data_IF_115187612809
#
_entry.id   IF_115187612809
#
_cell.length_a   1.000
_cell.length_b   1.000
_cell.length_c   1.000
_cell.angle_alpha   90.00
_cell.angle_beta   90.00
_cell.angle_gamma   90.00
#
_symmetry.space_group_name_H-M   'P 1'
#
loop_
_entity.id
_entity.type
_entity.pdbx_description
1 polymer ?
#
# COMPACT_ATOMS: atom_id res chain seq x y z
N UNK A 1 22.62 7.17 -19.43
CA UNK A 1 22.47 6.16 -19.88
C UNK A 1 21.69 5.18 -18.97
N UNK A 2 22.10 5.01 -17.82
CA UNK A 2 20.91 4.23 -17.06
C UNK A 2 19.72 4.97 -16.79
N UNK A 3 19.25 6.19 -16.43
CA UNK A 3 18.17 6.21 -16.21
C UNK A 3 17.10 6.03 -16.92
N UNK A 4 17.01 6.10 -18.39
CA UNK A 4 16.54 5.57 -19.15
C UNK A 4 15.91 4.40 -19.96
N UNK A 5 17.11 3.20 -18.78
CA UNK A 5 16.80 2.08 -18.82
C UNK A 5 15.74 1.50 -17.87
N UNK A 6 15.73 2.16 -16.64
CA UNK A 6 15.03 2.12 -15.86
C UNK A 6 13.52 2.61 -15.90
N UNK A 7 13.29 3.78 -16.68
CA UNK A 7 12.09 4.02 -17.10
C UNK A 7 11.02 2.84 -18.03
N UNK A 8 11.92 2.52 -18.55
CA UNK A 8 11.44 1.31 -19.44
C UNK A 8 11.04 -0.26 -18.36
N UNK A 9 12.15 -0.40 -17.57
CA UNK A 9 12.23 -1.26 -16.74
C UNK A 9 10.84 -1.05 -15.58
N UNK A 10 10.59 0.10 -15.04
CA UNK A 10 9.22 0.38 -14.38
C UNK A 10 7.99 0.59 -15.09
N UNK A 11 7.84 1.15 -16.54
CA UNK A 11 6.49 0.56 -16.98
C UNK A 11 6.39 -0.55 -17.74
N UNK A 12 7.25 -1.69 -17.75
CA UNK A 12 7.04 -2.96 -17.98
C UNK A 12 7.07 -3.48 -16.74
N UNK A 13 7.41 -3.51 -15.77
CA UNK A 13 6.96 -4.02 -14.40
C UNK A 13 5.50 -3.85 -14.04
N UNK A 14 4.73 -2.30 -13.66
CA UNK A 14 4.00 -2.29 -13.73
C UNK A 14 2.52 -2.54 -14.86
N UNK A 15 3.25 -2.25 -16.40
CA UNK A 15 2.36 -3.27 -16.73
C UNK A 15 2.07 -4.33 -17.02
N UNK A 16 3.47 -5.06 -16.71
CA UNK A 16 3.38 -6.83 -16.72
C UNK A 16 3.05 -7.48 -15.85
N UNK A 17 2.87 -6.89 -14.24
CA UNK A 17 2.50 -7.11 -12.91
C UNK A 17 0.35 -6.56 -13.09
N UNK A 18 0.31 -5.58 -14.20
CA UNK A 18 -1.36 -5.48 -13.94
C UNK A 18 -1.76 -6.73 -15.24
N UNK A 19 -1.12 -7.13 -16.32
CA UNK A 19 -1.40 -8.02 -17.46
C UNK A 19 -1.47 -9.44 -16.31
N UNK A 20 -0.39 -9.70 -15.26
CA UNK A 20 -0.30 -10.87 -14.84
C UNK A 20 -1.60 -10.88 -13.58
N UNK A 21 -1.68 -9.53 -13.03
CA UNK A 21 -3.11 -9.76 -12.13
C UNK A 21 -4.66 -10.24 -13.06
N UNK A 22 -4.68 -9.74 -14.13
CA UNK A 22 -5.73 -9.95 -15.00
C UNK A 22 -5.89 -11.08 -15.69
N UNK A 23 -4.67 -11.72 -15.75
CA UNK A 23 -4.74 -13.48 -15.94
C UNK A 23 -4.83 -14.49 -14.71
N UNK A 24 -4.27 -14.21 -13.95
CA UNK A 24 -4.53 -14.76 -12.86
C UNK A 24 -5.84 -14.27 -11.92
N UNK A 25 -6.30 -13.44 -12.28
CA UNK A 25 -7.74 -13.61 -11.63
C UNK A 25 -8.89 -14.23 -12.37
N UNK A 26 -8.53 -14.65 -13.10
CA UNK A 26 -9.84 -15.21 -14.39
C UNK A 26 -11.23 -14.18 -14.48
N UNK A 27 -10.72 -12.35 -14.28
CA UNK A 27 -11.78 -11.46 -14.10
C UNK A 27 -12.33 -11.39 -15.90
N UNK A 28 -11.96 -12.20 -16.86
CA UNK A 28 -12.14 -11.76 -18.28
C UNK A 28 -13.28 -13.18 -18.73
N UNK A 29 -14.11 -12.54 -19.56
CA UNK A 29 -14.85 -13.36 -20.30
C UNK A 29 -14.17 -13.92 -21.32
N UNK A 30 -14.86 -15.32 -21.91
CA UNK A 30 -13.88 -16.25 -22.89
C UNK A 30 -14.30 -15.75 -24.07
N UNK A 31 -15.57 -15.24 -24.48
CA UNK A 31 -15.99 -14.47 -25.17
C UNK A 31 -16.61 -13.04 -24.94
N UNK A 32 -16.18 -11.85 -25.49
CA UNK A 32 -16.94 -10.61 -25.31
C UNK A 32 -18.25 -10.43 -26.19
N UNK A 33 -19.75 -10.78 -25.91
CA UNK A 33 -20.45 -10.57 -26.72
C UNK A 33 -21.57 -9.79 -25.76
N UNK A 34 -21.81 -9.06 -26.74
CA UNK A 34 -22.71 -7.68 -27.08
C UNK A 34 -23.92 -8.38 -27.48
N UNK A 35 -24.96 -8.43 -26.20
CA UNK A 35 -26.40 -9.07 -26.18
C UNK A 35 -27.24 -8.01 -26.73
N UNK A 36 -27.97 -8.40 -28.04
CA UNK A 36 -28.45 -6.65 -28.39
C UNK A 36 -30.05 -7.24 -27.52
N UNK A 37 -30.61 -6.51 -27.09
CA UNK A 37 -31.92 -6.19 -26.58
C UNK A 37 -32.70 -6.28 -27.15
N UNK A 38 -32.97 -6.53 -28.50
CA UNK A 38 -34.13 -6.18 -29.44
C UNK A 38 -34.42 -7.97 -30.26
N UNK A 39 -33.54 -8.75 -30.33
CA UNK A 39 -33.48 -9.79 -31.10
C UNK A 39 -33.23 -11.01 -30.10
N UNK A 40 -34.10 -11.73 -29.95
CA UNK A 40 -33.92 -13.11 -28.81
C UNK A 40 -33.56 -13.80 -30.20
N UNK A 41 -32.54 -15.02 -30.18
CA UNK A 41 -31.52 -14.90 -30.04
C UNK A 41 -30.42 -14.24 -30.93
N UNK A 42 -29.91 -13.05 -30.85
CA UNK A 42 -28.60 -12.58 -31.86
C UNK A 42 -27.47 -12.03 -30.90
N UNK A 43 -26.91 -12.61 -30.29
CA UNK A 43 -25.37 -12.47 -29.83
C UNK A 43 -24.38 -12.13 -30.92
N UNK A 44 -24.19 -11.24 -30.56
CA UNK A 44 -22.87 -11.25 -31.95
C UNK A 44 -21.68 -10.86 -30.78
N UNK A 45 -20.63 -11.73 -31.36
CA UNK A 45 -19.79 -11.84 -31.08
C UNK A 45 -18.45 -10.82 -31.42
N UNK A 46 -17.79 -9.97 -30.26
CA UNK A 46 -17.11 -8.86 -30.68
C UNK A 46 -15.91 -9.01 -30.64
N UNK A 47 -15.55 -9.45 -29.87
CA UNK A 47 -14.39 -10.56 -29.44
C UNK A 47 -13.99 -11.58 -29.08
N UNK A 48 -13.82 -12.68 -30.57
CA UNK A 48 -13.40 -14.17 -29.95
C UNK A 48 -11.83 -14.22 -28.89
N UNK A 49 -11.87 -15.02 -27.99
CA UNK A 49 -11.01 -15.48 -27.29
C UNK A 49 -10.49 -14.10 -26.35
N UNK A 50 -11.76 -13.47 -25.77
CA UNK A 50 -11.03 -11.75 -25.59
C UNK A 50 -9.95 -11.85 -24.34
N UNK A 51 -10.18 -13.25 -23.32
CA UNK A 51 -8.95 -13.95 -22.36
C UNK A 51 -7.50 -13.41 -22.79
N UNK A 52 -7.10 -14.02 -24.31
CA UNK A 52 -6.06 -13.26 -24.65
C UNK A 52 -5.92 -12.11 -24.94
N UNK A 53 -6.49 -11.80 -26.56
CA UNK A 53 -7.06 -10.08 -26.76
C UNK A 53 -6.57 -9.40 -25.71
N UNK A 54 -6.88 -9.38 -24.48
CA UNK A 54 -7.02 -8.05 -24.04
C UNK A 54 -5.84 -8.12 -23.66
N UNK A 55 -4.89 -8.85 -22.80
CA UNK A 55 -3.89 -9.29 -22.39
C UNK A 55 -2.69 -8.55 -23.27
N UNK A 56 -3.12 -9.00 -24.38
CA UNK A 56 -1.92 -8.47 -25.63
C UNK A 56 -2.26 -7.40 -25.91
N UNK A 57 -3.34 -6.86 -26.24
CA UNK A 57 -3.44 -5.40 -26.41
C UNK A 57 -2.86 -4.30 -25.67
N UNK A 58 -3.15 -4.73 -24.45
CA UNK A 58 -2.30 -4.20 -23.39
C UNK A 58 -0.91 -4.62 -23.17
N UNK A 59 -0.51 -5.08 -23.06
CA UNK A 59 1.06 -5.40 -23.15
C UNK A 59 1.49 -4.63 -25.03
N UNK A 60 1.40 -4.26 -25.85
CA UNK A 60 0.98 -3.53 -26.68
C UNK A 60 1.41 -2.27 -26.73
N UNK A 61 0.06 -1.60 -25.97
CA UNK A 61 -0.16 -0.42 -25.35
C UNK A 61 0.95 0.40 -24.32
N UNK A 62 1.24 -0.90 -23.06
CA UNK A 62 2.44 -0.43 -22.14
C UNK A 62 3.72 -0.49 -22.86
N UNK A 63 4.45 -1.08 -23.76
CA UNK A 63 5.10 -1.19 -24.80
C UNK A 63 5.34 -0.33 -25.85
N UNK A 64 4.15 0.59 -26.00
CA UNK A 64 4.25 2.17 -26.58
C UNK A 64 4.37 2.82 -26.08
N UNK A 65 3.85 3.06 -25.18
CA UNK A 65 3.41 4.08 -23.68
C UNK A 65 5.26 4.45 -23.18
N UNK A 66 6.04 3.18 -22.89
CA UNK A 66 7.58 3.07 -22.25
C UNK A 66 8.27 3.65 -23.30
N UNK A 67 8.19 3.27 -25.03
CA UNK A 67 8.75 3.76 -25.81
C UNK A 67 8.53 4.73 -26.37
N UNK A 68 7.42 5.61 -25.87
CA UNK A 68 6.59 6.97 -26.19
C UNK A 68 7.28 7.99 -24.89
N UNK A 69 7.65 7.64 -23.70
CA UNK A 69 7.53 8.23 -22.52
C UNK A 69 9.44 8.67 -22.91
N UNK A 70 10.21 7.39 -23.23
CA UNK A 70 11.43 7.79 -23.39
C UNK A 70 12.24 8.62 -24.40
N UNK A 71 11.67 8.73 -25.35
CA UNK A 71 11.38 9.55 -26.65
C UNK A 71 10.84 10.89 -26.52
N UNK A 72 10.45 11.40 -25.20
CA UNK A 72 10.49 12.98 -24.79
C UNK A 72 10.99 13.34 -24.23
N UNK A 73 12.14 15.07 -25.20
CA UNK A 73 13.35 15.30 -24.87
C UNK A 73 13.23 16.12 -23.32
N UNK A 74 12.16 16.50 -23.36
CA UNK A 74 11.89 17.50 -21.58
C UNK A 74 12.03 16.81 -20.42
N UNK A 75 11.57 15.31 -21.08
CA UNK A 75 11.87 14.06 -19.47
C UNK A 75 13.07 13.55 -19.19
N UNK A 76 14.08 13.62 -20.48
CA UNK A 76 15.00 13.29 -20.47
C UNK A 76 15.87 14.26 -19.60
N UNK A 77 15.86 15.29 -20.20
CA UNK A 77 16.70 16.40 -19.48
C UNK A 77 16.50 16.86 -17.99
N UNK A 78 15.05 16.49 -17.49
CA UNK A 78 14.62 16.56 -15.57
C UNK A 78 15.56 15.46 -15.46
N UNK A 79 15.62 13.73 -16.10
CA UNK A 79 16.12 12.77 -15.61
C UNK A 79 17.95 13.21 -15.26
N UNK A 80 18.18 13.55 -16.39
CA UNK A 80 19.73 14.40 -16.24
C UNK A 80 20.08 15.43 -15.05
N UNK A 81 18.73 16.29 -14.85
CA UNK A 81 19.54 17.32 -13.99
C UNK A 81 19.01 16.40 -12.45
N UNK A 82 18.16 15.88 -12.45
CA UNK A 82 17.77 15.21 -11.36
C UNK A 82 18.81 13.85 -11.11
N UNK A 83 19.94 13.09 -11.85
CA UNK A 83 20.68 12.26 -11.61
C UNK A 83 21.96 13.28 -10.74
N UNK A 84 22.31 14.77 -11.79
CA UNK A 84 23.09 15.26 -11.45
C UNK A 84 22.95 15.96 -10.00
N UNK A 85 21.91 16.24 -9.41
CA UNK A 85 21.15 16.96 -8.52
C UNK A 85 21.60 15.64 -6.65
N UNK A 86 21.06 14.73 -7.59
CA UNK A 86 20.88 13.19 -6.26
C UNK A 86 22.86 13.25 -6.41
N UNK A 87 23.38 12.77 -7.21
CA UNK A 87 24.72 13.10 -6.77
C UNK A 87 25.82 14.24 -6.10
N UNK A 88 25.22 15.46 -5.50
CA UNK A 88 25.18 16.30 -5.04
C UNK A 88 24.57 15.79 -3.19
N UNK A 89 23.82 14.98 -3.04
CA UNK A 89 23.72 14.67 -1.83
C UNK A 89 24.45 13.38 -1.60
N UNK A 90 25.46 14.22 -0.52
CA UNK A 90 26.42 12.56 0.34
C UNK A 90 25.36 11.85 0.88
N UNK A 91 24.76 11.17 0.91
CA UNK A 91 24.35 9.79 1.66
C UNK A 91 24.97 9.97 3.23
N UNK A 92 24.76 10.28 4.39
CA UNK A 92 25.15 9.56 5.82
C UNK A 92 25.69 8.27 5.64
N UNK A 93 26.95 8.43 5.80
CA UNK A 93 27.78 6.71 6.33
C UNK A 93 26.91 5.66 7.14
N UNK A 94 26.61 4.55 6.79
CA UNK A 94 25.68 3.85 8.13
C UNK A 94 26.08 3.87 9.28
N UNK A 95 27.17 3.98 10.33
CA UNK A 95 27.80 4.27 11.14
C UNK A 95 27.13 5.51 11.64
N UNK A 96 27.06 6.52 11.20
CA UNK A 96 26.07 7.94 11.15
C UNK A 96 25.15 7.50 11.66
N UNK A 97 24.27 7.15 10.43
CA UNK A 97 22.60 7.06 10.37
C UNK A 97 21.96 5.83 11.48
N UNK A 98 22.90 5.10 12.35
CA UNK A 98 22.95 3.94 13.09
C UNK A 98 23.63 4.69 14.83
N UNK A 99 24.47 6.06 15.09
CA UNK A 99 24.38 6.81 15.64
C UNK A 99 23.30 7.40 16.31
N UNK A 100 22.49 8.19 14.94
CA UNK A 100 21.40 9.25 14.85
C UNK A 100 20.28 8.59 15.28
N UNK A 101 19.70 7.08 14.90
CA UNK A 101 18.61 6.48 15.26
C UNK A 101 18.72 5.63 17.13
N UNK A 102 19.85 5.56 17.19
CA UNK A 102 20.18 5.10 18.52
C UNK A 102 20.01 6.16 19.35
N UNK A 103 20.23 7.41 19.64
CA UNK A 103 19.67 8.55 19.91
C UNK A 103 18.18 9.03 20.32
N UNK A 104 17.50 8.87 19.20
CA UNK A 104 16.15 8.65 18.89
C UNK A 104 15.88 7.91 19.74
N UNK A 105 16.03 6.39 19.71
CA UNK A 105 15.40 5.42 20.07
C UNK A 105 15.68 5.40 21.63
N UNK A 106 16.46 6.15 22.07
CA UNK A 106 16.93 6.00 23.73
C UNK A 106 16.02 6.83 23.83
N UNK A 107 15.64 8.12 23.76
CA UNK A 107 15.21 9.14 23.88
C UNK A 107 13.73 8.84 24.01
N UNK A 108 12.87 7.98 23.05
CA UNK A 108 11.75 7.99 22.72
C UNK A 108 11.52 7.02 23.45
N UNK A 109 12.81 5.76 23.91
CA UNK A 109 12.38 4.99 25.16
C UNK A 109 12.15 5.13 26.87
N UNK A 110 12.88 5.96 27.04
CA UNK A 110 13.16 7.37 28.16
C UNK A 110 11.73 7.73 28.27
N UNK A 111 11.60 8.30 27.44
CA UNK A 111 9.95 8.94 27.50
C UNK A 111 8.71 7.85 27.69
N UNK A 112 8.88 6.58 27.21
CA UNK A 112 8.12 5.60 27.14
C UNK A 112 7.43 5.28 28.65
N UNK A 113 9.15 4.88 29.26
CA UNK A 113 9.26 4.30 30.73
C UNK A 113 8.73 5.48 31.89
N UNK A 114 9.15 6.72 31.55
CA UNK A 114 9.21 7.89 32.16
C UNK A 114 7.00 7.24 32.12
N UNK A 115 6.95 8.17 30.73
CA UNK A 115 5.10 7.67 30.92
C UNK A 115 4.18 6.56 31.50
N UNK A 116 5.25 5.26 31.42
CA UNK A 116 4.53 3.95 32.06
C UNK A 116 4.47 4.62 33.33
N UNK A 117 5.77 4.78 33.91
CA UNK A 117 5.82 5.17 35.64
C UNK A 117 4.72 5.74 36.26
N UNK A 118 4.41 7.07 35.45
CA UNK A 118 3.24 7.60 35.95
C UNK A 118 2.12 7.59 35.74
N UNK A 119 2.09 6.49 34.70
CA UNK A 119 0.26 5.98 34.27
C UNK A 119 0.09 4.60 35.58
N UNK A 120 1.54 4.12 36.07
CA UNK A 120 1.00 3.45 37.20
C UNK A 120 0.85 3.78 38.51
N UNK A 121 1.60 5.02 38.76
CA UNK A 121 1.39 5.97 39.89
C UNK A 121 0.24 6.60 40.02
N UNK A 122 -0.54 7.15 38.75
CA UNK A 122 -1.64 7.54 38.56
C UNK A 122 -2.77 6.26 39.27
N UNK A 123 -2.65 5.25 38.22
CA UNK A 123 -3.52 4.15 38.19
C UNK A 123 -3.19 3.41 39.99
N UNK A 124 -2.41 3.55 40.52
CA UNK A 124 -1.86 3.15 41.96
C UNK A 124 -2.57 4.41 43.67
N UNK A 125 -2.64 5.66 42.73
CA UNK A 125 -3.10 7.12 43.68
C UNK A 125 -4.78 7.00 43.25
N UNK A 126 -5.02 6.81 42.43
CA UNK A 126 -6.72 6.60 41.85
C UNK A 126 -7.53 5.75 42.53
N UNK A 127 -6.47 4.32 42.80
CA UNK A 127 -7.24 3.23 43.03
C UNK A 127 -7.56 3.10 44.32
N UNK A 128 -6.42 4.22 44.82
CA UNK A 128 -6.56 4.24 46.48
C UNK A 128 -7.98 4.84 46.62
N UNK A 129 -9.17 4.58 48.46
CA UNK A 129 -9.99 4.17 48.85
C UNK A 129 -10.72 5.70 48.62
N UNK A 130 -9.74 7.02 48.52
CA UNK A 130 -10.98 8.31 48.32
C UNK A 130 -11.38 8.48 46.98
N UNK A 131 -10.75 7.98 45.70
CA UNK A 131 -11.70 8.30 44.62
C UNK A 131 -12.38 7.45 43.52
N UNK A 132 -12.85 6.63 44.23
CA UNK A 132 -13.77 5.20 43.44
C UNK A 132 -14.34 5.54 42.33
N UNK A 133 -13.65 6.00 41.36
CA UNK A 133 -13.95 6.81 39.91
C UNK A 133 -13.30 5.35 38.83
N UNK A 134 -12.48 4.39 39.01
CA UNK A 134 -12.17 3.11 38.48
C UNK A 134 -12.84 2.15 39.29
N UNK A 135 -13.86 1.02 38.23
CA UNK A 135 -14.34 -0.10 38.83
C UNK A 135 -12.84 -0.61 38.57
N UNK A 136 -12.45 -1.49 39.36
CA UNK A 136 -10.92 -2.10 39.50
C UNK A 136 -11.01 -3.34 38.14
N UNK A 137 -9.67 -3.30 37.83
CA UNK A 137 -9.99 -4.28 36.30
C UNK A 137 -10.77 -5.57 36.43
N UNK A 138 -11.16 -6.17 37.37
CA UNK A 138 -12.17 -7.38 37.28
C UNK A 138 -13.48 -6.74 37.47
N UNK A 139 -14.05 -5.46 37.43
CA UNK A 139 -14.90 -4.57 36.89
C UNK A 139 -15.42 -4.80 35.24
N UNK A 140 -14.27 -4.16 34.31
CA UNK A 140 -14.15 -4.10 33.11
C UNK A 140 -14.44 -5.20 32.74
N UNK A 141 -13.52 -6.35 33.08
CA UNK A 141 -13.77 -7.55 32.42
C UNK A 141 -15.49 -8.20 32.29
N UNK A 142 -15.65 -8.02 33.66
CA UNK A 142 -16.74 -8.72 33.82
C UNK A 142 -18.20 -7.76 32.83
N UNK A 143 -17.67 -6.34 32.90
CA UNK A 143 -18.87 -5.79 31.70
C UNK A 143 -18.79 -6.06 30.37
N UNK A 144 -17.70 -6.01 29.89
CA UNK A 144 -17.16 -6.60 28.45
C UNK A 144 -17.90 -7.76 28.35
N UNK A 145 -17.92 -8.83 28.96
CA UNK A 145 -18.42 -10.08 29.10
C UNK A 145 -19.85 -9.98 28.88
N UNK A 146 -20.78 -9.42 29.44
CA UNK A 146 -22.12 -9.10 29.84
C UNK A 146 -22.44 -8.56 28.57
N UNK A 147 -21.91 -6.92 27.81
CA UNK A 147 -22.10 -6.80 27.04
C UNK A 147 -21.67 -7.52 25.73
N UNK A 148 -20.53 -8.73 25.50
CA UNK A 148 -20.68 -9.78 24.55
C UNK A 148 -21.65 -10.82 24.59
N UNK A 149 -22.50 -10.70 25.84
CA UNK A 149 -23.07 -12.01 25.55
C UNK A 149 -24.66 -11.08 25.23
N UNK A 150 -24.68 -10.13 25.60
CA UNK A 150 -25.94 -9.29 25.31
C UNK A 150 -25.77 -9.02 23.79
N UNK A 151 -24.84 -8.91 22.95
CA UNK A 151 -24.37 -9.25 21.33
C UNK A 151 -25.10 -10.05 20.93
N UNK A 152 -24.62 -11.41 21.97
CA UNK A 152 -24.99 -12.79 20.71
C UNK A 152 -26.53 -13.14 20.79
N UNK A 153 -27.11 -12.46 21.70
CA UNK A 153 -28.36 -12.30 22.40
C UNK A 153 -29.82 -11.74 21.04
N UNK A 154 -28.85 -10.92 20.41
CA UNK A 154 -29.58 -9.74 19.24
C UNK A 154 -29.12 -10.38 18.16
#
# INVERSE_FOLDING_TARGET
MRARRLTILGFLLLGGTGIYSLTFQGVLPNDWVLALPFESPSSITLVPDAQIAIPVILLALVLWCAWRAVNVPTFAEFLIATEAEMNKVSWSPKKRLAQDTVVVLTTTLLMALFLLVVDLFWGWLLSREIVGVLPGKAGTDKNQAEKAEQRARW
#
